data_IF_697306874663
#
_entry.id   IF_697306874663
#
_cell.length_a   1.000
_cell.length_b   1.000
_cell.length_c   1.000
_cell.angle_alpha   90.00
_cell.angle_beta   90.00
_cell.angle_gamma   90.00
#
_symmetry.space_group_name_H-M   'P 1'
#
loop_
_entity.id
_entity.type
_entity.pdbx_description
1 polymer ?
#
# COMPACT_ATOMS: atom_id res chain seq x y z
N UNK A 1 12.41 -18.53 -3.95
CA UNK A 1 11.07 -18.22 -3.29
C UNK A 1 10.74 -16.74 -3.46
N UNK A 2 9.41 -16.60 -3.40
CA UNK A 2 8.90 -14.47 -3.96
C UNK A 2 8.00 -14.40 -3.10
N UNK A 3 8.10 -13.17 -2.72
CA UNK A 3 6.44 -12.44 -2.07
C UNK A 3 5.76 -11.51 -3.25
N UNK A 4 4.51 -11.97 -3.25
CA UNK A 4 3.70 -11.53 -4.30
C UNK A 4 2.96 -9.64 -3.49
N UNK A 5 3.09 -8.69 -4.04
CA UNK A 5 2.82 -7.61 -3.28
C UNK A 5 1.78 -7.08 -3.89
N UNK A 6 0.68 -6.63 -3.23
CA UNK A 6 -0.60 -5.86 -3.89
C UNK A 6 -1.03 -4.65 -3.56
N UNK A 7 -1.46 -3.82 -4.24
CA UNK A 7 -1.93 -2.61 -3.53
C UNK A 7 -2.86 -2.56 -4.66
N UNK A 8 -4.36 -1.80 -4.24
CA UNK A 8 -5.39 -1.51 -4.83
C UNK A 8 -5.92 -0.09 -3.75
N UNK A 9 -5.35 0.26 -3.26
CA UNK A 9 -6.01 1.03 -1.92
C UNK A 9 -6.26 2.74 -2.27
N UNK A 10 -5.71 2.89 -3.21
CA UNK A 10 -6.23 4.50 -4.27
C UNK A 10 -6.76 4.04 -5.60
N UNK A 11 -5.98 5.43 -6.35
CA UNK A 11 -6.56 5.52 -8.22
C UNK A 11 -5.74 4.21 -8.78
N UNK A 12 -4.97 3.97 -8.04
CA UNK A 12 -3.20 3.25 -8.63
C UNK A 12 -4.02 1.67 -8.40
N UNK A 13 -3.03 0.90 -9.40
CA UNK A 13 -2.99 -0.35 -9.12
C UNK A 13 -1.60 -1.22 -8.97
N UNK A 14 -1.10 -1.66 -7.97
CA UNK A 14 0.32 -1.82 -7.63
C UNK A 14 0.38 -3.57 -7.90
N UNK A 15 1.03 -4.04 -8.28
CA UNK A 15 1.34 -5.55 -8.02
C UNK A 15 2.89 -6.01 -8.45
N UNK A 16 3.73 -6.23 -7.60
CA UNK A 16 5.23 -6.80 -7.90
C UNK A 16 5.61 -8.16 -7.28
N UNK A 17 7.12 -8.22 -7.15
CA UNK A 17 7.11 -9.50 -7.25
C UNK A 17 8.67 -9.16 -6.27
N UNK A 18 9.05 -9.59 -5.04
CA UNK A 18 10.35 -9.37 -3.97
C UNK A 18 10.75 -10.71 -4.45
N UNK A 19 12.34 -11.05 -4.39
CA UNK A 19 13.15 -12.12 -3.81
C UNK A 19 14.20 -11.53 -3.22
N UNK A 20 14.37 -12.02 -1.93
CA UNK A 20 16.04 -11.98 -1.38
C UNK A 20 15.86 -10.51 -1.30
N UNK A 21 14.90 -9.74 -0.79
CA UNK A 21 15.18 -8.15 -0.62
C UNK A 21 15.11 -7.36 -1.51
N UNK A 22 14.88 -8.05 -3.13
CA UNK A 22 15.17 -7.02 -4.42
C UNK A 22 13.87 -7.32 -4.67
N UNK A 23 13.13 -6.52 -5.25
CA UNK A 23 12.32 -6.19 -6.08
C UNK A 23 12.72 -5.95 -7.72
N UNK A 24 11.86 -7.91 -8.10
CA UNK A 24 12.50 -8.59 -9.19
C UNK A 24 11.51 -7.99 -10.49
N UNK A 25 10.42 -7.52 -10.03
CA UNK A 25 9.33 -7.00 -11.48
C UNK A 25 8.18 -6.31 -10.49
N UNK A 26 7.52 -5.75 -11.08
CA UNK A 26 6.49 -4.70 -10.57
C UNK A 26 5.88 -4.18 -11.98
N UNK A 27 4.65 -3.99 -11.82
CA UNK A 27 3.88 -2.78 -12.91
C UNK A 27 2.64 -1.55 -11.73
N UNK A 28 2.75 -0.58 -11.94
CA UNK A 28 2.27 0.38 -11.28
C UNK A 28 1.35 1.67 -12.49
N UNK A 29 0.35 1.51 -12.25
CA UNK A 29 -0.44 2.61 -13.28
C UNK A 29 -1.42 2.95 -12.35
N UNK A 30 -2.23 4.33 -12.81
CA UNK A 30 -3.63 4.24 -12.60
C UNK A 30 -4.64 3.60 -13.10
N UNK A 31 -5.62 3.03 -12.51
CA UNK A 31 -6.72 1.67 -12.98
C UNK A 31 -7.89 2.38 -12.06
N UNK A 32 -8.35 3.59 -11.81
CA UNK A 32 -9.44 3.82 -11.43
C UNK A 32 -10.30 3.03 -11.95
N UNK A 33 -11.23 2.32 -10.68
CA UNK A 33 -12.85 1.88 -11.39
C UNK A 33 -12.46 0.50 -12.00
N UNK A 34 -11.00 0.32 -12.52
CA UNK A 34 -10.85 -1.38 -13.51
C UNK A 34 -9.84 -1.93 -12.57
N UNK A 35 -9.81 -1.67 -11.16
CA UNK A 35 -8.37 -1.93 -10.27
C UNK A 35 -8.66 -4.06 -10.21
N UNK A 36 -10.02 -3.94 -10.52
CA UNK A 36 -10.59 -5.57 -10.05
C UNK A 36 -10.32 -6.61 -11.33
N UNK A 37 -10.33 -5.98 -12.90
CA UNK A 37 -10.40 -6.54 -13.82
C UNK A 37 -9.28 -6.97 -14.27
N UNK A 38 -8.10 -5.96 -13.37
CA UNK A 38 -7.06 -5.64 -14.44
C UNK A 38 -5.80 -6.81 -13.45
N UNK A 39 -6.46 -6.61 -11.82
CA UNK A 39 -4.75 -7.10 -10.74
C UNK A 39 -4.69 -8.76 -11.49
N UNK A 40 -5.45 -9.34 -11.42
CA UNK A 40 -5.05 -10.68 -11.39
C UNK A 40 -4.35 -10.90 -13.13
N UNK A 41 -4.62 -10.06 -13.60
CA UNK A 41 -4.00 -10.15 -15.09
C UNK A 41 -2.73 -9.69 -15.29
N UNK A 42 -2.58 -8.63 -14.25
CA UNK A 42 -0.95 -7.87 -13.99
C UNK A 42 -0.33 -9.12 -13.60
N UNK A 43 -1.04 -9.81 -12.28
CA UNK A 43 -0.07 -10.97 -11.84
C UNK A 43 0.88 -12.00 -12.60
N UNK A 44 -0.69 -12.21 -13.46
CA UNK A 44 -0.01 -13.39 -14.67
C UNK A 44 0.87 -13.57 -15.49
N UNK A 45 0.52 -12.05 -16.18
CA UNK A 45 1.89 -11.30 -16.94
C UNK A 45 3.59 -10.95 -16.38
N UNK A 46 3.33 -10.77 -14.40
CA UNK A 46 4.51 -10.58 -14.25
C UNK A 46 4.71 -11.99 -14.13
N UNK A 47 4.01 -12.88 -13.56
CA UNK A 47 4.78 -14.27 -13.25
C UNK A 47 5.77 -14.78 -14.55
N UNK A 48 4.79 -15.08 -15.66
CA UNK A 48 4.90 -15.22 -16.67
C UNK A 48 6.47 -14.79 -17.24
N UNK A 49 6.74 -13.19 -17.30
CA UNK A 49 7.44 -12.50 -17.64
C UNK A 49 8.99 -12.76 -16.38
N UNK A 50 8.67 -13.23 -15.45
CA UNK A 50 9.77 -13.31 -14.66
C UNK A 50 10.03 -15.24 -14.06
N UNK A 51 9.24 -15.48 -15.25
CA UNK A 51 9.29 -17.62 -14.80
C UNK A 51 8.90 -17.77 -13.63
N UNK A 52 7.96 -17.36 -12.73
CA UNK A 52 7.92 -17.89 -11.67
C UNK A 52 6.11 -18.52 -12.12
N UNK A 53 6.05 -19.32 -10.96
CA UNK A 53 4.61 -20.34 -11.03
C UNK A 53 3.98 -20.24 -9.50
N UNK A 54 2.90 -20.54 -9.28
CA UNK A 54 2.88 -20.73 -8.04
C UNK A 54 3.46 -21.12 -6.28
N UNK A 55 4.07 -22.26 -6.74
CA UNK A 55 4.89 -22.99 -5.88
C UNK A 55 6.08 -21.92 -5.75
N UNK A 56 6.38 -21.03 -6.25
CA UNK A 56 7.76 -19.77 -5.88
C UNK A 56 7.33 -18.79 -4.79
N UNK A 57 5.94 -18.47 -4.63
CA UNK A 57 5.38 -17.48 -4.06
C UNK A 57 5.34 -18.40 -2.34
N UNK A 58 6.42 -17.65 -1.35
CA UNK A 58 6.33 -17.80 -0.11
C UNK A 58 5.49 -17.14 0.94
N UNK A 59 5.23 -15.97 0.58
CA UNK A 59 4.54 -14.81 1.20
C UNK A 59 3.77 -13.79 0.20
N UNK A 60 2.35 -13.16 0.78
CA UNK A 60 1.71 -11.80 0.14
C UNK A 60 1.68 -10.45 1.45
N UNK A 61 2.37 -9.65 0.78
CA UNK A 61 2.67 -8.36 1.35
C UNK A 61 1.31 -7.82 0.69
N UNK A 62 -0.05 -7.10 1.12
CA UNK A 62 -1.09 -6.72 0.57
C UNK A 62 -1.51 -5.34 1.82
N UNK A 63 -1.65 -4.13 0.95
CA UNK A 63 -2.24 -2.89 1.57
C UNK A 63 -3.65 -3.15 2.35
N UNK A 64 -4.02 -3.13 3.41
CA UNK A 64 -5.43 -3.44 4.36
C UNK A 64 -6.07 -2.06 4.67
N UNK A 65 -5.74 -0.89 4.09
CA UNK A 65 -6.25 0.55 4.35
C UNK A 65 -5.24 1.51 5.48
N UNK A 66 -6.03 2.39 5.53
CA UNK A 66 -7.04 2.99 5.23
C UNK A 66 -7.05 3.52 3.82
N UNK A 67 -7.90 3.67 2.72
CA UNK A 67 -7.98 4.35 1.63
C UNK A 67 -9.85 3.75 0.57
N UNK A 68 -9.18 3.97 -0.15
CA UNK A 68 -10.56 3.12 -1.12
C UNK A 68 -11.25 2.14 -0.44
N UNK A 69 -12.40 2.40 -0.37
CA UNK A 69 -12.92 0.82 0.40
C UNK A 69 -13.31 -0.32 -0.48
N UNK A 70 -13.44 -0.01 -2.21
CA UNK A 70 -13.43 -1.53 -3.14
C UNK A 70 -12.17 -1.97 -3.38
N UNK A 71 -11.12 -0.87 -3.83
CA UNK A 71 -10.07 -0.85 -3.84
C UNK A 71 -9.24 -2.24 -2.82
N UNK A 72 -9.12 -1.80 -1.34
CA UNK A 72 -8.90 -2.37 -0.53
C UNK A 72 -9.32 -3.73 -0.47
N UNK A 73 -10.67 -3.99 -0.76
CA UNK A 73 -11.31 -5.08 -0.93
C UNK A 73 -10.54 -6.09 -1.96
N UNK A 74 -10.47 -5.41 -3.04
CA UNK A 74 -9.79 -5.96 -4.71
C UNK A 74 -8.67 -6.84 -3.97
N UNK A 75 -7.60 -6.40 -3.58
CA UNK A 75 -6.42 -6.54 -3.15
C UNK A 75 -6.27 -7.41 -2.17
N UNK A 76 -7.32 -7.17 -0.96
CA UNK A 76 -7.01 -7.95 0.14
C UNK A 76 -7.70 -9.51 -0.33
N UNK A 77 -9.05 -9.69 -0.88
CA UNK A 77 -9.87 -10.86 -1.56
C UNK A 77 -8.73 -11.58 -2.38
N UNK A 78 -7.88 -11.27 -3.60
CA UNK A 78 -6.73 -11.54 -4.19
C UNK A 78 -5.99 -12.31 -3.42
N UNK A 79 -5.40 -11.42 -2.12
CA UNK A 79 -4.23 -12.49 -1.06
C UNK A 79 -4.79 -12.92 -0.29
N UNK A 80 -5.95 -13.25 -0.17
CA UNK A 80 -6.19 -14.29 0.69
C UNK A 80 -6.79 -15.71 -0.14
N UNK A 81 -7.21 -15.49 -1.43
CA UNK A 81 -7.37 -16.45 -2.74
C UNK A 81 -6.32 -16.61 -2.63
N UNK A 82 -4.74 -16.18 -3.11
CA UNK A 82 -3.04 -16.12 -3.25
C UNK A 82 -2.45 -17.04 -2.26
N UNK A 83 -2.86 -16.46 -0.45
CA UNK A 83 -2.71 -17.29 0.64
C UNK A 83 -3.08 -18.94 0.52
N UNK A 84 -4.31 -19.00 0.21
CA UNK A 84 -4.71 -20.43 0.21
C UNK A 84 -4.56 -21.43 -1.13
N UNK A 85 -4.10 -20.59 -2.05
CA UNK A 85 -3.65 -21.64 -3.38
C UNK A 85 -2.04 -21.68 -3.15
N UNK A 86 -1.41 -21.03 -2.93
CA UNK A 86 0.25 -21.15 -2.73
C UNK A 86 0.37 -21.51 -1.24
N UNK A 87 -0.41 -21.56 -0.24
CA UNK A 87 -0.53 -22.10 0.61
C UNK A 87 0.93 -21.33 1.71
N UNK A 88 1.00 -19.75 1.51
CA UNK A 88 1.79 -18.97 2.51
C UNK A 88 1.01 -17.66 3.34
N UNK A 89 2.05 -17.22 4.23
CA UNK A 89 0.90 -16.31 5.00
C UNK A 89 1.16 -14.87 3.97
N UNK A 90 0.02 -14.27 5.02
CA UNK A 90 -0.37 -12.79 4.52
C UNK A 90 0.05 -11.63 5.72
N UNK A 91 0.90 -10.66 4.83
CA UNK A 91 1.61 -9.67 5.55
C UNK A 91 0.93 -8.00 5.41
N UNK A 92 -0.15 -7.87 6.46
CA UNK A 92 -0.93 -6.52 5.88
C UNK A 92 -0.01 -5.89 6.29
N UNK A 93 0.21 -4.76 5.63
CA UNK A 93 0.55 -3.64 5.59
C UNK A 93 -0.45 -2.25 5.37
N UNK A 94 -0.14 -0.98 6.48
CA UNK A 94 -1.15 0.17 6.20
C UNK A 94 -0.62 0.49 4.99
N UNK A 95 -2.01 1.24 3.98
CA UNK A 95 -2.07 1.95 2.32
C UNK A 95 -1.14 3.80 2.72
N UNK A 96 -1.09 4.14 4.18
CA UNK A 96 -0.33 5.29 4.03
C UNK A 96 1.07 4.76 4.05
N UNK A 97 1.20 3.94 4.83
CA UNK A 97 2.82 3.89 5.51
C UNK A 97 3.59 2.97 3.94
N UNK A 98 2.74 2.83 3.04
CA UNK A 98 3.98 2.35 1.75
C UNK A 98 3.74 3.12 0.79
N UNK A 99 3.52 4.51 1.21
CA UNK A 99 3.56 5.85 0.44
C UNK A 99 4.62 6.60 1.11
N UNK A 100 5.27 6.48 1.85
CA UNK A 100 6.36 7.29 2.66
C UNK A 100 7.91 7.32 1.59
N UNK A 101 8.64 8.15 1.84
CA UNK A 101 9.11 8.44 1.34
C UNK A 101 10.78 7.83 2.42
N UNK A 102 12.12 7.40 1.18
CA UNK A 102 13.18 6.82 2.33
C UNK A 102 13.85 7.89 2.73
N UNK A 103 14.07 9.45 2.38
CA UNK A 103 15.17 10.46 2.37
C UNK A 103 14.29 11.49 4.03
N UNK A 104 13.44 11.04 4.10
CA UNK A 104 12.73 12.67 5.07
C UNK A 104 11.44 11.89 5.91
N UNK A 105 11.32 12.23 6.59
CA UNK A 105 9.83 12.19 7.64
C UNK A 105 8.96 12.43 6.50
N UNK A 106 7.88 11.77 6.31
CA UNK A 106 6.93 11.47 5.32
C UNK A 106 5.51 11.56 5.97
N UNK A 107 4.91 12.96 5.46
CA UNK A 107 3.17 13.00 5.72
C UNK A 107 2.38 12.25 4.53
N UNK A 108 2.34 10.95 4.91
CA UNK A 108 1.69 10.46 4.11
C UNK A 108 -0.11 10.59 4.23
N UNK A 109 -0.81 11.04 2.51
CA UNK A 109 -2.11 11.27 2.40
C UNK A 109 -3.24 10.60 1.62
N UNK A 110 -3.89 10.06 1.82
CA UNK A 110 -5.31 9.71 1.07
C UNK A 110 -6.21 10.48 1.19
N UNK A 111 -6.92 11.01 0.09
CA UNK A 111 -8.36 11.75 0.01
C UNK A 111 -9.41 11.06 0.69
N UNK A 112 -9.85 11.59 1.77
CA UNK A 112 -11.22 10.39 2.99
C UNK A 112 -12.32 10.61 2.48
N UNK A 113 -12.35 12.20 1.36
CA UNK A 113 -13.97 12.94 1.05
C UNK A 113 -14.14 13.49 2.03
N UNK A 114 -15.23 14.36 1.60
CA UNK A 114 -16.17 15.45 2.56
C UNK A 114 -15.36 16.18 3.52
N UNK A 115 -14.56 16.80 2.95
CA UNK A 115 -13.13 17.35 3.53
C UNK A 115 -12.20 17.02 4.77
N UNK A 116 -11.66 16.05 4.58
CA UNK A 116 -11.25 15.10 5.55
C UNK A 116 -9.79 14.33 4.87
N UNK A 117 -9.04 13.82 5.16
CA UNK A 117 -7.96 13.12 4.89
C UNK A 117 -7.62 11.86 5.59
N UNK A 118 -7.33 10.87 5.38
CA UNK A 118 -6.73 9.97 6.01
C UNK A 118 -4.90 10.26 6.18
N UNK A 119 -4.75 10.63 7.24
CA UNK A 119 -3.01 10.98 7.32
C UNK A 119 -2.21 10.09 8.24
N UNK A 120 -1.28 9.73 8.14
CA UNK A 120 0.11 8.99 8.66
C UNK A 120 1.40 9.58 8.40
N UNK A 121 2.25 9.93 9.77
CA UNK A 121 3.67 10.07 9.35
C UNK A 121 4.48 9.53 9.82
N UNK A 122 5.27 9.02 9.41
CA UNK A 122 6.73 7.71 8.97
C UNK A 122 8.06 8.54 8.97
N UNK A 123 8.82 8.06 9.51
CA UNK A 123 10.47 8.42 9.01
C UNK A 123 11.22 7.20 9.21
N UNK A 124 11.75 6.60 8.33
CA UNK A 124 12.29 4.80 8.57
C UNK A 124 11.18 4.01 8.92
N UNK A 125 11.33 3.63 10.16
CA UNK A 125 10.95 2.25 11.16
C UNK A 125 10.59 2.77 11.64
N UNK A 126 9.76 4.09 12.41
CA UNK A 126 8.99 4.85 13.02
C UNK A 126 8.21 5.35 12.63
N UNK A 127 6.85 5.18 13.67
CA UNK A 127 5.70 6.06 13.22
C UNK A 127 5.41 7.16 14.28
N UNK A 128 5.83 8.45 13.58
CA UNK A 128 5.55 9.74 14.03
C UNK A 128 3.96 9.81 14.67
N UNK A 129 3.46 9.71 13.47
CA UNK A 129 1.56 10.18 13.73
C UNK A 129 1.22 8.27 13.29
N UNK A 130 0.39 8.27 13.83
CA UNK A 130 -0.46 7.02 13.56
C UNK A 130 -1.17 7.18 12.68
N UNK A 131 -2.22 6.08 11.93
CA UNK A 131 -2.95 6.03 10.43
C UNK A 131 -4.03 6.95 11.36
N UNK A 132 -4.69 8.26 11.32
CA UNK A 132 -5.91 8.85 11.48
C UNK A 132 -6.78 9.43 10.50
N UNK A 133 -7.73 10.05 10.97
CA UNK A 133 -8.57 10.65 10.18
C UNK A 133 -8.53 12.22 10.27
N UNK A 134 -8.11 13.28 9.54
CA UNK A 134 -7.74 14.40 10.04
C UNK A 134 -8.87 15.44 8.96
N UNK A 135 -9.38 16.57 9.83
CA UNK A 135 -9.89 17.49 8.79
C UNK A 135 -9.23 18.05 7.77
N UNK A 136 -9.15 18.67 6.28
CA UNK A 136 -8.13 19.51 5.51
C UNK A 136 -7.42 20.12 6.01
N UNK A 137 -8.60 21.22 7.06
CA UNK A 137 -7.44 22.59 7.23
C UNK A 137 -6.58 22.45 8.65
N UNK A 138 -6.72 20.92 9.08
CA UNK A 138 -6.08 20.42 10.09
C UNK A 138 -4.97 19.44 9.83
N UNK A 139 -4.42 19.14 8.47
CA UNK A 139 -3.61 18.86 7.82
C UNK A 139 -2.82 19.52 7.15
N UNK A 140 -3.67 21.05 6.85
CA UNK A 140 -2.44 22.41 6.10
C UNK A 140 -1.68 23.02 7.34
N UNK A 141 -2.53 23.20 8.33
CA UNK A 141 -1.38 23.20 10.05
C UNK A 141 -0.63 22.49 10.36
N UNK A 142 -0.90 21.03 10.14
CA UNK A 142 -0.08 20.07 10.19
C UNK A 142 1.27 20.24 9.60
N UNK A 143 1.03 20.32 8.10
CA UNK A 143 1.89 20.56 6.72
C UNK A 143 2.71 21.81 6.86
N UNK A 144 2.05 23.00 7.47
CA UNK A 144 3.07 24.46 7.58
C UNK A 144 3.39 24.44 8.85
N UNK A 145 3.85 23.39 10.08
CA UNK A 145 4.74 23.30 11.14
C UNK A 145 5.65 22.17 10.81
N UNK A 146 5.31 21.49 9.70
CA UNK A 146 6.86 20.28 9.12
C UNK A 146 7.10 20.84 8.05
N UNK A 147 7.22 21.81 7.55
CA UNK A 147 7.26 22.19 6.36
C UNK A 147 8.88 21.17 5.45
N UNK A 148 9.59 20.51 6.44
CA UNK A 148 11.15 20.24 6.04
C UNK A 148 10.53 18.61 5.74
N UNK A 149 9.11 18.06 6.11
CA UNK A 149 8.80 16.38 5.69
C UNK A 149 8.33 16.78 4.27
N UNK A 150 8.79 15.03 3.69
CA UNK A 150 7.76 15.19 2.55
C UNK A 150 6.86 15.06 2.30
N UNK A 151 5.76 15.29 1.65
CA UNK A 151 4.16 14.85 1.47
C UNK A 151 4.07 14.11 0.64
N UNK A 152 3.71 13.37 0.46
CA UNK A 152 3.92 11.72 -0.31
C UNK A 152 2.12 11.34 -0.34
N UNK A 153 1.75 10.50 -1.63
CA UNK A 153 0.48 9.77 -1.90
C UNK A 153 -0.47 11.01 -2.75
N UNK A 154 -1.77 11.15 -2.24
CA UNK A 154 -2.19 12.04 -3.06
C UNK A 154 -2.80 13.62 -2.18
N UNK A 155 -2.04 14.15 -2.24
CA UNK A 155 -1.79 15.69 -1.90
C UNK A 155 -2.76 16.97 -2.59
N UNK A 156 -2.96 16.40 -4.33
CA UNK A 156 -3.30 17.44 -5.16
C UNK A 156 -4.99 18.16 -4.75
N UNK A 157 -5.66 17.62 -4.09
CA UNK A 157 -6.73 17.83 -3.65
C UNK A 157 -6.92 19.16 -2.40
N UNK A 158 -5.65 18.91 -2.29
CA UNK A 158 -5.10 20.42 -0.87
C UNK A 158 -4.38 21.14 -1.48
N UNK A 159 -4.28 21.26 -2.87
CA UNK A 159 -3.24 22.48 -3.60
C UNK A 159 -1.70 21.59 -3.04
N UNK A 160 -0.97 20.68 -2.44
CA UNK A 160 0.03 20.35 -2.61
C UNK A 160 0.86 19.61 -3.88
N UNK A 161 1.92 20.10 -3.63
CA UNK A 161 2.46 18.62 -4.87
C UNK A 161 2.82 17.59 -3.83
N UNK A 162 2.93 16.73 -4.65
CA UNK A 162 3.18 14.94 -4.00
C UNK A 162 4.60 15.05 -3.87
N UNK A 163 5.87 13.84 -3.52
CA UNK A 163 6.45 12.81 -4.36
C UNK A 163 5.78 11.77 -4.34
N UNK A 164 6.14 11.67 -5.68
CA UNK A 164 5.67 10.26 -5.82
C UNK A 164 6.47 8.67 -5.55
N UNK A 165 6.16 7.75 -4.59
CA UNK A 165 6.50 7.26 -4.72
C UNK A 165 6.16 5.07 -5.22
N UNK A 166 7.48 4.53 -5.40
CA UNK A 166 7.16 3.14 -6.03
C UNK A 166 6.83 2.34 -4.88
N UNK A 167 4.94 2.16 -4.52
CA UNK A 167 4.19 1.26 -3.72
C UNK A 167 5.35 -0.13 -3.48
N UNK A 168 5.70 -0.52 -4.35
CA UNK A 168 6.45 -1.90 -4.37
C UNK A 168 7.14 -1.76 -3.83
N UNK A 169 8.24 -1.25 -4.20
CA UNK A 169 9.93 -0.67 -3.31
C UNK A 169 9.46 -0.67 -1.88
N UNK A 170 8.36 0.28 -1.67
CA UNK A 170 7.61 0.86 -0.30
C UNK A 170 7.53 -1.09 0.73
N UNK A 171 6.63 -1.66 0.10
CA UNK A 171 6.24 -2.80 0.32
C UNK A 171 7.78 -3.54 0.90
N UNK A 172 8.50 -3.84 -0.01
CA UNK A 172 9.66 -4.76 0.24
C UNK A 172 10.62 -4.06 1.35
N UNK A 173 10.66 -2.27 1.14
CA UNK A 173 11.85 -1.93 2.37
C UNK A 173 11.18 -2.35 3.93
N UNK A 174 9.39 -2.26 3.78
CA UNK A 174 8.87 -2.54 5.31
C UNK A 174 8.89 -4.43 5.33
N UNK A 175 9.34 -5.37 4.82
CA UNK A 175 9.26 -6.57 5.11
C UNK A 175 9.83 -6.92 6.22
N UNK A 176 10.56 -6.68 7.04
CA UNK A 176 11.53 -6.98 7.71
C UNK A 176 11.08 -6.39 9.43
N UNK A 177 10.01 -5.80 9.15
CA UNK A 177 9.09 -4.76 10.43
C UNK A 177 7.43 -5.32 10.02
N UNK A 178 7.45 -5.96 9.03
CA UNK A 178 5.68 -6.80 9.08
C UNK A 178 5.37 -8.03 9.51
N UNK A 179 4.41 -8.22 10.24
CA UNK A 179 4.11 -9.32 11.29
C UNK A 179 3.07 -9.94 10.03
N UNK A 180 3.45 -11.57 10.22
CA UNK A 180 2.53 -12.20 10.05
C UNK A 180 1.05 -11.99 10.26
N UNK A 181 -0.28 -11.81 9.17
CA UNK A 181 -1.48 -12.26 10.28
C UNK A 181 -1.24 -13.68 10.84
N UNK A 182 -1.81 -13.55 12.14
CA UNK A 182 -2.19 -14.58 12.89
C UNK A 182 -3.27 -15.60 12.27
N UNK A 183 -4.38 -15.20 11.32
CA UNK A 183 -5.17 -15.89 10.36
C UNK A 183 -5.69 -15.19 9.05
N UNK A 184 -5.11 -15.58 8.45
CA UNK A 184 -5.00 -15.05 6.96
C UNK A 184 -6.16 -14.58 6.82
N UNK A 185 -7.12 -15.38 6.62
CA UNK A 185 -8.75 -15.25 6.15
C UNK A 185 -9.27 -14.12 6.87
N UNK A 186 -9.03 -14.09 8.24
CA UNK A 186 -9.34 -12.97 9.19
C UNK A 186 -9.19 -11.26 8.88
N UNK A 187 -8.23 -11.32 8.67
CA UNK A 187 -7.30 -9.79 7.99
C UNK A 187 -8.77 -8.96 7.46
N UNK A 188 -8.98 -7.96 8.59
CA UNK A 188 -10.08 -7.02 7.58
C UNK A 188 -9.43 -5.75 7.27
N UNK A 189 -9.94 -5.14 6.09
CA UNK A 189 -9.95 -3.77 5.72
C UNK A 189 -9.85 -2.58 6.89
N UNK A 190 -9.15 -1.98 7.29
CA UNK A 190 -8.91 -0.58 8.19
C UNK A 190 -10.09 0.04 7.72
N UNK A 191 -10.78 0.58 8.63
CA UNK A 191 -11.37 1.56 8.57
C UNK A 191 -11.42 2.43 9.17
N UNK A 192 -11.36 3.72 8.96
CA UNK A 192 -11.00 5.19 10.10
C UNK A 192 -12.25 5.69 10.13
N UNK A 193 -13.20 5.67 9.18
CA UNK A 193 -14.14 6.50 9.37
C UNK A 193 -14.98 5.42 10.16
N UNK A 194 -16.05 6.43 11.09
CA UNK A 194 -17.56 6.30 12.41
C UNK A 194 -18.64 6.00 11.01
#
# INVERSE_FOLDING_TARGET
MAALLLDSSNTSLSVGFENRGLLIGFTSYEAWQVQSEHMVLEIDKLMKKLGLTRNDIDKIVVSIGPGSYTGVRIALTIAKIASLTCACPIYPVSSLRVLKDDEKPSICLINARSNRSYIGVYHDKEVIVNDCIMTNDEVRDYISKHSDYSICGNARYLVYENKDTNICKQMVSLLHVLHIAENDLAVKPVYLKD
#
